data_IF_619929295198
#
_entry.id   IF_619929295198
#
_cell.length_a   1.000
_cell.length_b   1.000
_cell.length_c   1.000
_cell.angle_alpha   90.00
_cell.angle_beta   90.00
_cell.angle_gamma   90.00
#
_symmetry.space_group_name_H-M   'P 1'
#
loop_
_entity.id
_entity.type
_entity.pdbx_description
1 polymer ?
#
# COMPACT_ATOMS: atom_id res chain seq x y z
N UNK A 1 12.86 -13.43 8.31
CA UNK A 1 14.30 -12.61 8.56
C UNK A 1 14.82 -12.71 9.57
N UNK A 2 16.02 -12.03 9.40
CA UNK A 2 16.52 -11.98 11.25
C UNK A 2 17.00 -11.06 11.71
N UNK A 3 16.68 -10.24 12.63
CA UNK A 3 17.38 -9.11 13.21
C UNK A 3 18.89 -9.63 13.62
N UNK A 4 19.86 -9.10 13.06
CA UNK A 4 21.50 -9.09 12.83
C UNK A 4 21.99 -7.99 13.25
N UNK A 5 21.41 -6.80 13.73
CA UNK A 5 21.91 -5.93 14.59
C UNK A 5 21.43 -4.79 14.71
N UNK A 6 21.90 -3.77 15.69
CA UNK A 6 20.80 -2.66 15.56
C UNK A 6 21.53 -1.44 16.66
N UNK A 7 21.62 -0.33 16.41
CA UNK A 7 22.69 0.74 16.73
C UNK A 7 21.75 1.91 17.62
N UNK A 8 21.87 2.54 18.58
CA UNK A 8 21.18 3.38 19.45
C UNK A 8 22.25 4.74 19.51
N UNK A 9 21.51 5.81 18.47
CA UNK A 9 22.39 7.09 19.06
C UNK A 9 21.82 7.87 20.64
N UNK A 10 22.19 8.50 21.13
CA UNK A 10 21.78 9.81 21.86
C UNK A 10 21.82 11.06 21.66
N UNK A 11 21.33 11.96 21.05
CA UNK A 11 21.59 13.49 20.36
C UNK A 11 20.43 14.06 21.19
N UNK A 12 21.00 14.96 22.24
CA UNK A 12 19.87 15.60 22.83
C UNK A 12 19.86 17.38 22.06
N UNK A 13 21.11 17.42 21.57
CA UNK A 13 20.91 18.63 20.46
C UNK A 13 20.26 18.72 19.13
N UNK A 14 19.76 17.51 18.98
CA UNK A 14 18.92 16.98 17.43
C UNK A 14 17.61 16.72 17.81
N UNK A 15 17.16 15.84 18.73
CA UNK A 15 15.69 15.61 19.17
C UNK A 15 15.69 16.25 20.68
N UNK A 16 14.12 16.16 20.32
CA UNK A 16 13.10 16.54 21.68
C UNK A 16 13.36 15.80 22.34
N UNK A 17 13.07 15.90 23.70
CA UNK A 17 12.90 15.07 24.95
C UNK A 17 11.78 13.70 24.99
N UNK A 18 11.15 13.69 24.01
CA UNK A 18 9.87 12.87 23.54
C UNK A 18 10.04 12.35 22.25
N UNK A 19 11.13 12.94 21.32
CA UNK A 19 10.82 12.21 19.75
C UNK A 19 11.98 11.35 19.86
N UNK A 20 12.21 10.58 19.29
CA UNK A 20 13.16 9.50 18.33
C UNK A 20 12.59 9.21 16.76
N UNK A 21 13.92 9.20 16.28
CA UNK A 21 13.61 8.22 14.95
C UNK A 21 14.11 7.05 14.95
N UNK A 22 13.41 6.21 13.89
CA UNK A 22 14.31 4.74 13.76
C UNK A 22 14.41 4.76 12.13
N UNK A 23 15.06 4.29 12.05
CA UNK A 23 15.77 3.28 10.39
C UNK A 23 15.95 1.80 10.61
N UNK A 24 15.41 1.55 9.42
CA UNK A 24 15.20 0.22 9.14
C UNK A 24 16.34 -0.13 7.60
N UNK A 25 16.94 -1.03 8.00
CA UNK A 25 17.70 -1.43 7.10
C UNK A 25 17.49 -3.08 6.32
N UNK A 26 17.09 -3.64 5.24
CA UNK A 26 16.72 -5.30 4.95
C UNK A 26 17.27 -5.41 3.51
N UNK A 27 18.36 -6.87 4.07
CA UNK A 27 18.96 -7.36 2.84
C UNK A 27 18.24 -8.58 2.15
N UNK A 28 17.94 -8.26 1.08
CA UNK A 28 17.52 -9.71 0.30
C UNK A 28 18.36 -10.42 -0.66
N UNK A 29 18.14 -11.68 -1.54
CA UNK A 29 18.98 -12.22 -2.25
C UNK A 29 17.88 -12.59 -3.15
N UNK A 30 18.41 -12.68 -4.74
CA UNK A 30 17.29 -12.71 -5.47
C UNK A 30 18.60 -13.55 -6.90
N UNK A 31 18.04 -14.55 -7.38
CA UNK A 31 18.67 -15.33 -8.55
C UNK A 31 18.37 -13.89 -9.60
N UNK A 32 19.25 -13.56 -10.57
CA UNK A 32 19.31 -12.52 -11.38
C UNK A 32 17.72 -13.13 -12.29
N UNK A 33 17.63 -14.36 -12.99
CA UNK A 33 16.83 -14.85 -13.81
C UNK A 33 15.26 -14.44 -12.76
N UNK A 34 15.17 -14.66 -11.65
CA UNK A 34 14.13 -14.48 -10.83
C UNK A 34 13.82 -13.46 -10.69
N UNK A 35 14.42 -12.04 -11.38
CA UNK A 35 13.77 -10.90 -11.06
C UNK A 35 12.71 -10.52 -11.71
N UNK A 36 11.44 -9.63 -11.22
CA UNK A 36 10.51 -9.26 -11.47
C UNK A 36 11.00 -7.51 -11.47
N UNK A 37 11.24 -7.15 -12.69
CA UNK A 37 11.28 -6.02 -12.77
C UNK A 37 10.16 -4.90 -13.94
N UNK A 38 9.11 -5.80 -13.93
CA UNK A 38 8.12 -4.99 -14.92
C UNK A 38 8.32 -5.18 -16.14
N UNK A 39 9.57 -5.93 -16.77
CA UNK A 39 9.48 -5.71 -18.26
C UNK A 39 8.53 -6.66 -19.15
N UNK A 40 8.09 -7.66 -18.21
CA UNK A 40 7.09 -8.72 -18.92
C UNK A 40 5.75 -7.80 -18.93
N UNK A 41 5.41 -6.87 -18.25
CA UNK A 41 3.96 -6.11 -18.36
C UNK A 41 3.56 -5.68 -19.81
N UNK A 42 2.78 -5.88 -20.09
CA UNK A 42 2.08 -5.71 -21.47
C UNK A 42 0.59 -5.10 -21.11
N UNK A 43 -0.06 -4.74 -22.52
CA UNK A 43 -1.13 -4.17 -22.48
C UNK A 43 -2.43 -5.75 -22.34
N UNK A 44 -3.07 -5.00 -21.50
CA UNK A 44 -4.42 -5.93 -20.91
C UNK A 44 -3.91 -6.76 -19.64
N UNK A 45 -2.94 -7.03 -19.18
CA UNK A 45 -2.51 -7.08 -18.06
C UNK A 45 -3.49 -6.79 -16.92
N UNK A 46 -3.70 -7.60 -16.04
CA UNK A 46 -4.66 -7.59 -14.57
C UNK A 46 -3.83 -6.78 -13.39
N UNK A 47 -4.49 -5.58 -12.74
CA UNK A 47 -3.97 -5.62 -11.83
C UNK A 47 -4.68 -5.92 -10.69
N UNK A 48 -4.11 -6.54 -9.22
CA UNK A 48 -4.77 -7.06 -8.18
C UNK A 48 -4.33 -6.51 -7.14
N UNK A 49 -5.45 -6.06 -6.38
CA UNK A 49 -5.13 -5.49 -5.02
C UNK A 49 -5.27 -6.08 -3.99
N UNK A 50 -4.29 -6.31 -2.67
CA UNK A 50 -4.25 -6.92 -1.81
C UNK A 50 -4.14 -5.41 -0.76
N UNK A 51 -5.81 -5.95 0.33
CA UNK A 51 -5.96 -4.96 1.45
C UNK A 51 -4.73 -4.09 2.24
N UNK A 52 -4.84 -3.01 2.45
CA UNK A 52 -4.15 -2.15 3.57
C UNK A 52 -4.76 -2.64 4.63
N UNK A 53 -3.98 -2.08 6.05
CA UNK A 53 -4.63 -1.92 7.60
C UNK A 53 -5.13 -0.99 7.32
N UNK A 54 -4.93 0.28 7.08
CA UNK A 54 -5.14 2.09 7.34
C UNK A 54 -3.71 2.42 6.22
N UNK A 55 -3.66 3.83 6.88
CA UNK A 55 -2.66 4.34 6.53
C UNK A 55 -1.12 4.31 5.83
N UNK A 56 -0.58 2.86 7.09
CA UNK A 56 0.44 2.24 6.26
C UNK A 56 1.45 3.67 6.92
N UNK A 57 2.37 4.18 6.41
CA UNK A 57 3.81 4.76 7.27
C UNK A 57 3.26 6.30 6.11
N UNK A 58 2.57 6.03 5.83
CA UNK A 58 2.14 7.55 4.96
C UNK A 58 0.93 8.33 4.82
N UNK A 59 1.40 9.78 4.35
CA UNK A 59 0.15 10.87 4.65
C UNK A 59 0.00 10.93 6.07
N UNK A 60 0.70 10.89 7.36
CA UNK A 60 0.44 11.16 8.49
C UNK A 60 0.36 12.02 8.69
N UNK A 61 0.93 13.59 7.95
CA UNK A 61 1.16 14.84 8.29
C UNK A 61 -0.27 15.45 7.92
N UNK A 62 -1.15 14.88 6.53
CA UNK A 62 -2.44 15.72 6.79
C UNK A 62 -3.46 14.93 7.19
N UNK A 63 -2.97 13.50 7.89
CA UNK A 63 -3.78 12.92 8.80
C UNK A 63 -4.32 13.49 9.77
N UNK A 64 -3.33 13.91 10.75
CA UNK A 64 -3.08 14.69 11.93
C UNK A 64 -3.72 16.07 11.91
N UNK A 65 -3.41 16.73 10.46
CA UNK A 65 -3.85 18.35 10.96
C UNK A 65 -5.47 17.95 10.31
N UNK A 66 -6.05 16.98 9.38
CA UNK A 66 -7.45 17.58 9.64
C UNK A 66 -8.04 16.62 11.17
N UNK A 67 -7.30 15.08 11.09
CA UNK A 67 -8.22 14.59 12.66
C UNK A 67 -8.15 15.38 13.50
N UNK A 68 -7.36 15.43 14.06
CA UNK A 68 -6.58 15.95 15.41
C UNK A 68 -7.06 17.88 15.41
N UNK A 69 -7.81 18.14 14.66
CA UNK A 69 -8.76 19.50 14.96
C UNK A 69 -10.33 19.34 15.25
N UNK A 70 -10.27 17.89 15.19
CA UNK A 70 -11.57 17.05 15.38
C UNK A 70 -12.18 16.36 16.52
N UNK A 71 -11.22 15.49 17.03
CA UNK A 71 -10.80 14.53 17.40
C UNK A 71 -9.82 14.42 18.23
N UNK A 72 -9.52 14.46 19.70
CA UNK A 72 -8.57 13.71 20.53
C UNK A 72 -8.16 12.20 20.09
N UNK A 73 -6.75 11.93 20.69
CA UNK A 73 -6.24 10.26 20.15
C UNK A 73 -7.51 9.63 20.90
N UNK A 74 -7.23 9.53 22.16
CA UNK A 74 -8.34 8.84 22.64
C UNK A 74 -9.97 8.46 22.09
N UNK A 75 -10.40 9.29 21.11
CA UNK A 75 -11.99 9.28 20.80
C UNK A 75 -12.27 8.51 19.97
N UNK A 76 -13.14 8.19 20.08
CA UNK A 76 -13.44 6.62 18.76
C UNK A 76 -14.95 7.00 18.27
N UNK A 77 -15.05 7.41 17.31
CA UNK A 77 -15.54 7.95 15.90
C UNK A 77 -16.41 6.94 15.45
N UNK A 78 -17.72 6.54 15.60
CA UNK A 78 -18.65 5.63 15.21
C UNK A 78 -18.47 4.65 14.03
N UNK A 79 -17.54 5.99 13.02
CA UNK A 79 -17.07 5.28 12.05
C UNK A 79 -15.99 4.27 11.43
N UNK A 80 -15.34 4.97 12.80
CA UNK A 80 -13.81 3.52 13.61
C UNK A 80 -14.55 2.07 13.66
N UNK A 81 -15.74 1.85 13.85
CA UNK A 81 -16.46 0.50 14.54
C UNK A 81 -15.84 0.42 15.85
N UNK A 82 -15.57 1.46 16.70
CA UNK A 82 -15.42 1.31 18.22
C UNK A 82 -13.45 1.55 18.70
N UNK A 83 -13.14 1.51 17.01
CA UNK A 83 -11.38 2.11 17.51
C UNK A 83 -11.16 3.22 17.83
N UNK A 84 -10.45 3.91 18.80
CA UNK A 84 -10.13 5.03 18.58
C UNK A 84 -9.39 5.37 17.47
N UNK A 85 -9.32 7.18 17.26
CA UNK A 85 -8.38 7.60 16.35
C UNK A 85 -6.96 7.47 16.39
N UNK A 86 -6.25 7.27 17.76
CA UNK A 86 -4.98 6.81 17.97
C UNK A 86 -4.95 5.50 17.50
N UNK A 87 -5.64 4.51 17.65
CA UNK A 87 -5.84 2.93 17.50
C UNK A 87 -5.68 2.83 16.22
N UNK A 88 -6.61 3.58 15.17
CA UNK A 88 -6.64 3.67 13.76
C UNK A 88 -5.82 3.94 12.83
N UNK A 89 -4.93 4.86 13.73
CA UNK A 89 -3.89 5.65 13.18
C UNK A 89 -2.82 4.89 12.85
N UNK A 90 -2.75 3.84 14.25
CA UNK A 90 -1.22 3.11 14.81
C UNK A 90 -1.14 1.73 14.04
N UNK A 91 -2.43 1.78 13.25
CA UNK A 91 -2.36 0.50 12.80
C UNK A 91 -1.33 0.02 12.39
N UNK A 92 -0.84 -1.03 12.57
CA UNK A 92 0.60 -1.37 11.71
C UNK A 92 0.24 -1.78 10.58
N UNK A 93 1.56 -0.92 9.79
CA UNK A 93 1.56 -1.68 8.58
C UNK A 93 2.19 -3.44 7.80
N UNK A 94 0.91 -4.07 7.79
CA UNK A 94 0.91 -5.77 7.47
C UNK A 94 2.31 -5.76 6.60
N UNK A 95 3.20 -6.44 6.40
CA UNK A 95 4.25 -7.68 5.41
C UNK A 95 3.49 -7.75 4.39
N UNK A 96 3.42 -7.91 3.14
CA UNK A 96 3.43 -8.62 2.22
C UNK A 96 4.43 -9.65 1.73
N UNK A 97 5.37 -10.03 2.28
CA UNK A 97 6.15 -10.91 1.78
C UNK A 97 5.79 -12.33 1.48
N UNK A 98 4.80 -13.12 2.22
CA UNK A 98 4.13 -14.22 2.13
C UNK A 98 3.90 -14.19 0.49
N UNK A 99 2.51 -12.93 0.59
CA UNK A 99 1.53 -13.55 -0.32
C UNK A 99 2.64 -12.99 -2.03
N UNK A 100 3.57 -12.09 -1.71
CA UNK A 100 4.82 -11.80 -2.62
C UNK A 100 5.71 -13.26 -3.27
N UNK A 101 6.11 -13.86 -2.13
CA UNK A 101 6.57 -15.11 -2.59
C UNK A 101 5.86 -15.92 -2.97
N UNK A 102 4.89 -16.70 -2.42
CA UNK A 102 3.62 -17.53 -3.29
C UNK A 102 3.62 -16.94 -4.85
N UNK A 103 3.19 -15.84 -5.48
CA UNK A 103 2.99 -15.25 -6.59
C UNK A 103 4.09 -15.26 -7.52
N UNK A 104 5.59 -15.40 -6.82
CA UNK A 104 6.68 -15.67 -7.47
C UNK A 104 6.93 -17.49 -7.62
N UNK A 105 6.68 -18.13 -6.80
CA UNK A 105 6.90 -19.53 -7.18
C UNK A 105 5.90 -20.02 -7.69
N UNK A 106 4.86 -19.49 -7.96
CA UNK A 106 3.89 -20.20 -8.92
C UNK A 106 4.32 -19.33 -10.01
N UNK A 107 5.12 -18.55 -10.55
CA UNK A 107 5.25 -17.60 -11.34
C UNK A 107 3.90 -16.87 -12.29
N UNK A 108 3.37 -16.37 -11.40
CA UNK A 108 1.77 -15.76 -11.52
C UNK A 108 2.23 -13.71 -11.79
N UNK A 109 3.52 -13.87 -11.12
CA UNK A 109 3.68 -11.93 -11.19
C UNK A 109 4.37 -11.50 -12.17
N UNK A 110 3.94 -10.96 -13.12
CA UNK A 110 4.57 -9.99 -13.75
C UNK A 110 5.32 -8.34 -13.82
N UNK A 111 4.70 -7.92 -12.39
CA UNK A 111 4.89 -6.71 -11.59
C UNK A 111 4.51 -6.60 -10.55
N UNK A 112 5.42 -6.14 -9.32
CA UNK A 112 4.64 -5.66 -7.82
C UNK A 112 4.43 -4.23 -7.77
N UNK A 113 3.58 -3.06 -7.32
CA UNK A 113 4.06 -2.18 -6.67
C UNK A 113 3.21 -2.20 -5.75
N UNK A 114 3.96 -1.54 -4.49
CA UNK A 114 3.91 -1.44 -3.26
C UNK A 114 3.47 0.11 -2.95
N UNK A 115 2.17 0.08 -2.80
CA UNK A 115 1.33 1.44 -2.68
C UNK A 115 1.81 1.93 -0.80
N UNK A 116 2.71 3.15 -1.50
CA UNK A 116 3.35 4.21 -0.45
C UNK A 116 2.69 5.67 -0.53
N UNK A 117 3.49 6.27 -0.64
CA UNK A 117 3.80 7.87 -0.65
C UNK A 117 3.66 8.06 -2.50
N UNK A 118 2.42 9.09 -2.99
CA UNK A 118 2.17 8.91 -4.39
C UNK A 118 0.77 7.96 -4.50
N UNK A 119 0.55 7.25 -4.02
CA UNK A 119 -0.82 6.28 -3.97
C UNK A 119 -0.74 5.35 -4.97
N UNK A 120 -1.95 5.08 -5.67
CA UNK A 120 -1.95 3.93 -6.84
C UNK A 120 -1.17 4.33 -8.37
N UNK A 121 -1.42 5.46 -8.87
CA UNK A 121 -1.10 5.66 -9.75
C UNK A 121 0.15 6.22 -9.83
N UNK A 122 1.24 6.89 -8.68
CA UNK A 122 2.33 7.33 -8.58
C UNK A 122 3.51 6.17 -8.37
N UNK A 123 2.64 5.38 -7.77
CA UNK A 123 3.54 4.04 -7.54
C UNK A 123 3.77 2.98 -8.85
N UNK A 124 2.33 3.28 -9.82
CA UNK A 124 2.72 1.98 -10.39
C UNK A 124 3.07 2.64 -11.92
N UNK A 125 3.17 3.80 -11.89
CA UNK A 125 4.01 4.02 -13.05
C UNK A 125 5.73 4.25 -12.79
N UNK A 126 6.27 3.52 -11.39
CA UNK A 126 7.47 3.47 -11.46
C UNK A 126 7.68 1.53 -12.15
N UNK A 127 6.59 1.36 -12.23
CA UNK A 127 6.92 -0.59 -12.42
C UNK A 127 6.54 -0.46 -13.85
N UNK A 128 5.54 0.02 -14.33
CA UNK A 128 4.88 0.09 -15.57
C UNK A 128 5.69 0.38 -16.62
N UNK A 129 6.31 -0.30 -17.98
CA UNK A 129 7.15 -0.11 -18.91
C UNK A 129 6.48 1.22 -19.56
N UNK A 130 7.40 1.85 -19.81
CA UNK A 130 7.09 3.34 -20.99
C UNK A 130 5.98 3.07 -22.04
N UNK A 131 5.22 3.79 -22.48
CA UNK A 131 3.95 3.77 -23.41
C UNK A 131 3.13 2.82 -22.87
N UNK A 132 2.77 2.15 -21.75
CA UNK A 132 1.62 1.79 -20.86
C UNK A 132 1.44 2.49 -19.87
N UNK A 133 0.33 2.29 -19.40
CA UNK A 133 -0.15 3.44 -17.77
C UNK A 133 -1.29 2.44 -17.19
N UNK A 134 -1.44 2.01 -15.74
CA UNK A 134 -2.30 1.60 -14.82
C UNK A 134 -3.42 2.10 -15.04
N UNK A 135 -4.37 1.82 -15.10
CA UNK A 135 -5.53 2.08 -14.73
C UNK A 135 -6.35 1.78 -13.51
N UNK A 136 -6.31 2.06 -12.48
CA UNK A 136 -7.23 1.85 -11.56
C UNK A 136 -8.69 2.28 -11.31
N UNK A 137 -9.79 1.40 -11.46
CA UNK A 137 -11.14 1.38 -10.79
C UNK A 137 -11.55 1.50 -9.37
N UNK A 138 -11.37 2.97 -8.97
CA UNK A 138 -11.29 3.16 -7.15
C UNK A 138 -12.74 2.69 -7.14
N UNK A 139 -14.02 2.67 -7.13
CA UNK A 139 -14.89 1.64 -7.33
C UNK A 139 -14.63 0.11 -6.89
N UNK A 140 -13.61 -0.28 -7.08
CA UNK A 140 -13.81 -1.86 -7.28
C UNK A 140 -13.47 -2.25 -5.88
N UNK A 141 -13.19 -1.74 -4.63
CA UNK A 141 -12.86 -2.03 -3.65
C UNK A 141 -13.62 -1.06 -2.25
N UNK A 142 -14.19 -1.77 -1.49
CA UNK A 142 -14.37 -0.84 -0.40
C UNK A 142 -13.32 0.49 0.51
N UNK A 143 -13.55 1.51 0.50
CA UNK A 143 -12.51 2.51 0.77
C UNK A 143 -12.73 2.65 2.51
N UNK A 144 -11.26 1.92 3.11
CA UNK A 144 -11.66 2.20 4.56
C UNK A 144 -12.26 3.57 5.45
N UNK A 145 -12.74 3.24 6.28
CA UNK A 145 -13.23 4.36 6.98
C UNK A 145 -12.88 5.76 7.38
N UNK A 146 -11.08 5.64 7.90
CA UNK A 146 -10.61 6.79 8.15
C UNK A 146 -10.32 7.52 6.92
N UNK A 147 -9.57 7.20 6.01
CA UNK A 147 -10.02 7.80 4.55
C UNK A 147 -11.07 8.75 4.00
N UNK A 148 -12.32 8.13 4.10
CA UNK A 148 -13.25 9.01 4.18
C UNK A 148 -14.11 9.84 5.10
N UNK A 149 -13.35 9.83 6.48
CA UNK A 149 -13.29 10.76 7.68
C UNK A 149 -12.41 11.62 7.30
N UNK A 150 -11.24 11.75 6.62
CA UNK A 150 -9.98 12.65 6.27
C UNK A 150 -10.80 13.64 5.44
N UNK A 151 -11.11 12.75 4.35
CA UNK A 151 -12.05 13.83 2.69
C UNK A 151 -12.51 14.59 3.36
N UNK A 152 -13.78 13.87 4.06
CA UNK A 152 -15.26 14.56 4.05
C UNK A 152 -14.78 15.89 5.24
N UNK A 153 -13.95 15.43 6.64
CA UNK A 153 -13.64 16.87 7.39
C UNK A 153 -12.52 17.65 6.91
N UNK A 154 -11.76 17.00 6.48
CA UNK A 154 -10.52 17.89 5.49
C UNK A 154 -10.69 18.64 4.21
N UNK A 155 -12.40 18.59 3.80
CA UNK A 155 -12.63 18.90 2.80
C UNK A 155 -11.62 18.77 1.49
N UNK A 156 -10.80 17.52 1.40
CA UNK A 156 -9.95 17.18 0.61
C UNK A 156 -10.37 16.71 -0.60
N UNK A 157 -9.94 17.38 -1.75
CA UNK A 157 -10.12 16.66 -2.76
C UNK A 157 -9.91 15.12 -3.39
N UNK A 158 -10.44 14.64 -4.17
CA UNK A 158 -10.63 12.90 -4.63
C UNK A 158 -8.90 12.89 -4.70
N UNK A 159 -8.45 13.81 -6.14
CA UNK A 159 -7.23 13.42 -6.56
C UNK A 159 -6.03 13.83 -5.50
N UNK A 160 -6.09 14.41 -4.56
CA UNK A 160 -5.47 14.84 -3.35
C UNK A 160 -5.47 13.56 -2.21
N UNK A 161 -6.40 12.65 -2.28
CA UNK A 161 -6.41 11.56 -1.38
C UNK A 161 -5.81 10.32 -2.19
N UNK A 162 -5.93 10.32 -3.78
CA UNK A 162 -5.66 9.27 -4.28
C UNK A 162 -3.99 9.95 -4.69
N UNK A 163 -3.38 10.93 -4.59
CA UNK A 163 -1.53 10.93 -4.09
C UNK A 163 -1.16 10.83 -2.99
N UNK A 164 -1.60 11.03 -2.16
CA UNK A 164 -1.91 11.11 -0.57
C UNK A 164 -1.88 9.75 0.14
N UNK A 165 -2.27 9.03 -0.25
CA UNK A 165 -2.78 7.87 0.75
C UNK A 165 -3.02 6.55 -0.79
N UNK A 166 -2.79 5.42 0.16
CA UNK A 166 -3.43 3.97 -0.21
C UNK A 166 -4.50 3.89 -0.62
N UNK A 167 -5.75 4.02 -0.04
CA UNK A 167 -7.23 4.13 -0.33
C UNK A 167 -7.37 2.99 0.04
N UNK A 168 -7.10 2.09 0.86
CA UNK A 168 -7.10 0.50 1.46
C UNK A 168 -6.50 -0.31 0.03
N UNK A 169 -5.69 -0.30 -0.59
CA UNK A 169 -5.19 -0.97 -0.99
C UNK A 169 -3.38 -0.78 -1.08
N UNK A 170 -2.41 -1.98 -0.13
CA UNK A 170 -1.47 -1.70 0.63
C UNK A 170 -0.27 -2.45 -0.33
N UNK A 171 -0.92 -3.24 -1.46
CA UNK A 171 0.35 -4.17 -2.39
C UNK A 171 -0.94 -4.22 -3.55
N UNK A 172 0.05 -4.28 -5.20
CA UNK A 172 -0.83 -4.43 -6.32
C UNK A 172 -0.05 -5.78 -6.88
N UNK A 173 -0.58 -6.70 -7.42
CA UNK A 173 0.42 -7.81 -8.67
C UNK A 173 -0.61 -7.32 -9.80
N UNK A 174 0.45 -7.36 -10.43
CA UNK A 174 -0.34 -7.28 -11.87
C UNK A 174 0.66 -8.66 -12.86
N UNK A 175 -0.63 -9.29 -13.62
CA UNK A 175 -0.63 -10.58 -13.74
C UNK A 175 -1.75 -10.43 -15.23
N UNK A 176 -0.78 -11.84 -16.12
CA UNK A 176 -1.42 -12.19 -17.40
C UNK A 176 -2.92 -12.06 -16.92
N UNK A 177 -3.36 -11.97 -18.22
CA UNK A 177 -5.54 -12.06 -18.09
C UNK A 177 -5.62 -14.00 -18.06
N UNK A 178 -4.95 -14.24 -18.45
CA UNK A 178 -5.14 -15.78 -18.49
C UNK A 178 -4.83 -16.75 -17.18
N UNK A 179 -3.44 -15.74 -16.00
CA UNK A 179 -3.66 -16.46 -15.05
C UNK A 179 -4.16 -15.67 -13.82
N UNK A 180 -5.21 -15.35 -14.08
CA UNK A 180 -6.32 -14.42 -13.00
C UNK A 180 -6.73 -14.97 -12.27
N UNK A 181 -7.58 -16.28 -12.34
CA UNK A 181 -8.31 -17.23 -11.94
C UNK A 181 -6.98 -17.75 -10.91
N UNK A 182 -6.04 -18.09 -11.13
CA UNK A 182 -5.08 -18.89 -10.77
C UNK A 182 -3.96 -17.83 -9.51
N UNK A 183 -4.11 -16.56 -9.64
CA UNK A 183 -3.41 -15.64 -9.03
C UNK A 183 -4.76 -15.56 -8.04
N UNK A 184 -5.88 -15.30 -8.10
CA UNK A 184 -6.67 -14.99 -7.22
C UNK A 184 -7.23 -16.14 -5.91
N UNK A 185 -6.89 -17.14 -6.92
CA UNK A 185 -6.82 -18.57 -5.69
C UNK A 185 -5.57 -18.70 -5.04
N UNK A 186 -4.31 -18.28 -5.29
CA UNK A 186 -3.29 -19.06 -4.54
C UNK A 186 -3.16 -18.01 -3.59
N UNK A 187 -3.46 -16.26 -3.51
CA UNK A 187 -3.72 -15.48 -2.95
C UNK A 187 -4.92 -16.12 -1.59
N UNK A 188 -6.08 -16.31 -2.01
CA UNK A 188 -7.20 -16.78 -1.22
C UNK A 188 -6.32 -17.84 -0.44
N UNK A 189 -5.83 -18.83 -0.95
CA UNK A 189 -4.87 -20.02 0.08
C UNK A 189 -4.09 -19.50 1.17
N UNK A 190 -3.73 -18.68 0.40
CA UNK A 190 -2.14 -17.96 1.38
C UNK A 190 -3.24 -16.88 2.69
N UNK A 191 -4.64 -16.56 2.24
CA UNK A 191 -5.11 -15.92 3.42
C UNK A 191 -5.37 -14.77 3.22
N UNK A 192 -5.26 -14.37 1.91
CA UNK A 192 -5.29 -12.68 1.82
C UNK A 192 -6.64 -12.96 1.14
N UNK A 193 -7.38 -11.52 1.02
CA UNK A 193 -8.15 -10.89 0.08
C UNK A 193 -8.28 -10.18 -0.95
N UNK A 194 -7.53 -10.61 -2.44
CA UNK A 194 -7.42 -10.09 -2.82
C UNK A 194 -8.71 -9.60 -3.85
N UNK A 195 -8.87 -8.59 -4.57
CA UNK A 195 -9.46 -7.73 -5.78
C UNK A 195 -9.22 -7.24 -6.75
N UNK A 196 -9.56 -7.15 -8.11
CA UNK A 196 -9.44 -6.85 -9.09
C UNK A 196 -9.75 -5.04 -8.87
N UNK A 197 -8.69 -4.60 -9.45
CA UNK A 197 -8.86 -3.20 -8.91
C UNK A 197 -8.49 -2.24 -10.84
N UNK A 198 -8.10 -3.04 -11.50
CA UNK A 198 -8.04 -2.41 -13.06
C UNK A 198 -7.57 -3.28 -14.20
N UNK A 199 -6.38 -2.65 -14.68
CA UNK A 199 -5.65 -3.23 -15.49
C UNK A 199 -5.06 -2.14 -16.35
N UNK A 200 -3.88 -2.87 -17.01
CA UNK A 200 -2.98 -2.07 -17.77
C UNK A 200 -3.56 -1.73 -19.57
N UNK A 201 -2.70 -0.77 -20.07
CA UNK A 201 -3.74 -0.45 -21.19
C UNK A 201 -2.26 0.52 -21.62
N UNK A 202 -2.80 0.86 -23.15
CA UNK A 202 -1.29 1.70 -24.18
C UNK A 202 -1.87 3.04 -23.22
N UNK A 203 -0.76 3.86 -23.38
CA UNK A 203 -0.63 5.20 -22.98
C UNK A 203 -1.44 6.02 -23.93
N UNK A 204 -2.38 6.53 -23.69
CA UNK A 204 -2.66 7.87 -25.07
C UNK A 204 -2.09 8.94 -25.18
#
# INVERSE_FOLDING_TARGET
>A
CALIGGEIAEMPDVYEEEDFDIAGAVVGVVDKSAIVDGSRIEAGDVLVGLPSTGLHTNGYTLARAVLFEHFDVGDAPAELGGATVGEALLRVHRSYLEPIQTLIENDLARGFVHVTGGGVAGNAARVVPSGLTAEADYDAWARPAIFDMIQRLGDVPEDDMRRTFNLGVGLITISAPADIEETMQVLREAGEEPFRIGRIVDES
#
